data_IF_800416017561
#
_entry.id   IF_800416017561
#
_cell.length_a   1.000
_cell.length_b   1.000
_cell.length_c   1.000
_cell.angle_alpha   90.00
_cell.angle_beta   90.00
_cell.angle_gamma   90.00
#
_symmetry.space_group_name_H-M   'P 1'
#
loop_
_entity.id
_entity.type
_entity.pdbx_description
1 polymer ?
#
# COMPACT_ATOMS: atom_id res chain seq x y z
N UNK A 1 -12.98 17.26 2.56
CA UNK A 1 -13.63 17.14 1.35
C UNK A 1 -12.89 17.08 0.33
N UNK A 2 -14.21 15.91 -0.21
CA UNK A 2 -13.89 15.38 -1.75
C UNK A 2 -14.72 16.05 -2.62
N UNK A 3 -13.46 16.59 -3.40
CA UNK A 3 -13.75 17.65 -4.81
C UNK A 3 -14.59 17.02 -5.60
N UNK A 4 -15.84 17.55 -6.22
CA UNK A 4 -16.59 16.87 -7.01
C UNK A 4 -15.55 17.69 -8.57
N UNK A 5 -15.37 16.53 -9.09
CA UNK A 5 -15.16 16.53 -11.14
C UNK A 5 -13.92 16.26 -11.14
N UNK A 6 -13.06 16.10 -12.45
CA UNK A 6 -12.52 15.47 -12.68
C UNK A 6 -11.00 16.30 -12.80
N UNK A 7 -10.47 17.06 -11.64
CA UNK A 7 -9.43 18.32 -11.97
C UNK A 7 -8.44 18.06 -10.55
N UNK A 8 -7.05 18.18 -10.85
CA UNK A 8 -6.30 18.52 -9.58
C UNK A 8 -6.57 19.83 -8.95
N UNK A 9 -7.20 19.83 -8.31
CA UNK A 9 -7.53 20.92 -6.45
C UNK A 9 -6.77 20.74 -5.82
N UNK A 10 -5.94 22.31 -5.47
CA UNK A 10 -5.48 22.47 -4.11
C UNK A 10 -6.30 22.14 -2.47
N UNK A 11 -6.06 20.76 -2.21
CA UNK A 11 -6.57 21.23 -0.54
C UNK A 11 -6.04 21.88 0.35
N UNK A 12 -7.05 22.83 0.81
CA UNK A 12 -6.59 23.93 2.13
C UNK A 12 -6.37 23.35 3.12
N UNK A 13 -7.01 22.41 3.69
CA UNK A 13 -6.16 21.76 4.87
C UNK A 13 -4.87 21.26 4.83
N UNK A 14 -3.91 21.40 5.48
CA UNK A 14 -2.49 20.65 6.00
C UNK A 14 -2.38 19.38 6.06
N UNK A 15 -1.45 18.47 5.98
CA UNK A 15 -1.30 17.28 6.32
C UNK A 15 -0.91 16.99 7.28
N UNK A 16 -0.82 18.08 8.44
CA UNK A 16 -0.73 17.95 9.52
C UNK A 16 -2.20 17.83 10.64
N UNK A 17 -3.53 18.46 9.84
CA UNK A 17 -4.50 18.04 10.06
C UNK A 17 -4.90 16.74 9.85
N UNK A 18 -5.48 15.49 10.79
CA UNK A 18 -6.36 14.57 10.52
C UNK A 18 -7.65 14.75 10.06
N UNK A 19 -8.08 16.11 9.70
CA UNK A 19 -9.62 16.71 8.98
C UNK A 19 -8.64 16.94 7.69
N UNK A 20 -9.87 17.46 6.22
CA UNK A 20 -9.52 18.30 5.72
C UNK A 20 -9.64 17.51 4.47
N UNK A 21 -8.70 16.66 4.10
CA UNK A 21 -7.73 15.75 2.95
C UNK A 21 -8.34 14.38 3.01
N UNK A 22 -8.13 13.52 2.01
CA UNK A 22 -8.83 12.16 1.34
C UNK A 22 -7.85 11.40 2.25
N UNK A 23 -6.37 11.26 2.68
CA UNK A 23 -5.72 10.64 2.94
C UNK A 23 -5.68 10.20 4.56
N UNK A 24 -6.06 11.58 5.46
CA UNK A 24 -6.60 11.30 6.51
C UNK A 24 -7.47 10.18 6.56
N UNK A 25 -8.55 10.79 5.65
CA UNK A 25 -9.69 9.69 5.53
C UNK A 25 -9.65 8.05 5.06
N UNK A 26 -8.54 8.11 4.27
CA UNK A 26 -8.16 6.38 3.42
C UNK A 26 -7.45 6.05 4.93
N UNK A 27 -6.80 6.60 5.65
CA UNK A 27 -5.81 6.12 6.61
C UNK A 27 -6.37 6.04 7.84
N UNK A 28 -7.56 6.90 8.41
CA UNK A 28 -8.46 6.08 9.22
C UNK A 28 -8.60 5.09 9.64
N UNK A 29 -9.05 4.40 8.87
CA UNK A 29 -8.93 2.70 8.90
C UNK A 29 -7.67 2.18 9.72
N UNK A 30 -6.23 2.66 9.76
CA UNK A 30 -4.77 2.08 9.39
C UNK A 30 -4.92 2.91 11.06
N UNK A 31 -4.80 3.99 11.30
CA UNK A 31 -4.54 5.05 12.59
C UNK A 31 -5.82 4.48 13.61
N UNK A 32 -5.11 4.13 14.87
CA UNK A 32 -6.64 4.15 16.18
C UNK A 32 -6.49 2.65 15.83
N UNK A 33 -7.40 2.74 16.60
CA UNK A 33 -7.85 0.66 16.22
C UNK A 33 -9.58 0.76 15.68
N UNK A 34 -9.84 0.85 14.99
CA UNK A 34 -10.82 0.16 14.72
C UNK A 34 -11.61 -0.87 14.04
N UNK A 35 -12.57 -1.15 14.61
CA UNK A 35 -13.12 -2.50 14.42
C UNK A 35 -13.58 -2.74 12.89
N UNK A 36 -13.55 -4.26 12.75
CA UNK A 36 -13.81 -4.36 11.18
C UNK A 36 -12.42 -4.10 10.57
N UNK A 37 -11.69 -3.63 10.69
CA UNK A 37 -10.32 -3.34 9.68
C UNK A 37 -9.02 -4.36 10.23
N UNK A 38 -8.47 -4.67 9.09
CA UNK A 38 -7.35 -5.82 8.93
C UNK A 38 -6.55 -4.90 7.83
N UNK A 39 -5.21 -4.73 8.43
CA UNK A 39 -4.25 -4.38 7.08
C UNK A 39 -2.60 -4.87 7.07
N UNK A 40 -2.09 -4.63 6.09
CA UNK A 40 -0.50 -4.72 6.99
C UNK A 40 0.01 -3.75 5.88
N UNK A 41 1.33 -3.28 6.45
CA UNK A 41 1.82 -1.91 6.03
C UNK A 41 3.71 -2.53 5.68
N UNK A 42 4.36 -1.60 4.26
CA UNK A 42 5.63 -2.19 3.86
C UNK A 42 6.11 -0.79 3.75
N UNK A 43 7.30 -0.80 4.05
CA UNK A 43 7.99 -0.10 3.49
C UNK A 43 9.45 0.24 3.61
N UNK A 44 10.54 0.15 3.21
CA UNK A 44 11.93 0.52 3.61
C UNK A 44 12.59 0.96 4.45
N UNK A 45 11.92 2.38 5.00
CA UNK A 45 11.99 3.27 5.71
C UNK A 45 10.97 3.72 6.75
N UNK A 46 10.44 2.29 7.60
CA UNK A 46 9.33 2.57 8.43
C UNK A 46 9.32 3.30 9.70
N UNK A 47 8.34 4.04 10.13
CA UNK A 47 8.46 4.47 11.06
C UNK A 47 9.10 4.01 12.57
N UNK A 48 9.91 4.90 13.39
CA UNK A 48 10.60 4.07 14.47
C UNK A 48 11.29 2.94 14.14
N UNK A 49 11.82 2.10 12.80
CA UNK A 49 12.60 1.19 12.70
C UNK A 49 13.64 1.86 11.97
N UNK A 50 14.92 1.04 12.44
CA UNK A 50 16.58 1.95 12.17
C UNK A 50 17.08 0.76 11.35
N UNK A 51 18.20 0.91 10.02
CA UNK A 51 18.95 -0.09 9.64
C UNK A 51 17.95 -1.27 9.13
N UNK A 52 16.79 -1.10 8.23
CA UNK A 52 16.60 -1.95 7.54
C UNK A 52 17.24 -2.21 6.26
N UNK A 53 17.83 -3.41 6.28
CA UNK A 53 18.43 -3.82 4.84
C UNK A 53 17.53 -4.58 4.14
N UNK A 54 17.10 -3.92 3.11
CA UNK A 54 16.28 -4.15 2.03
C UNK A 54 16.73 -3.91 0.36
N UNK A 55 16.50 -3.91 -0.40
CA UNK A 55 16.59 -3.48 -1.90
C UNK A 55 15.61 -3.00 -2.39
N UNK A 56 14.46 -2.87 -1.50
CA UNK A 56 12.25 -2.40 -2.07
C UNK A 56 13.18 -0.90 -2.17
N UNK A 57 12.16 -0.60 -2.70
CA UNK A 57 12.19 0.96 -2.46
C UNK A 57 10.42 1.23 -2.13
N UNK A 58 9.88 0.32 -2.25
CA UNK A 58 7.68 0.31 -2.34
C UNK A 58 7.61 0.88 -0.89
N UNK A 59 6.70 1.35 -0.90
CA UNK A 59 6.01 1.65 0.25
C UNK A 59 4.59 2.08 0.03
N UNK A 60 3.39 0.78 1.38
CA UNK A 60 2.00 1.32 1.16
C UNK A 60 1.75 0.56 2.40
N UNK A 61 0.54 0.79 2.33
CA UNK A 61 -0.89 -0.04 3.25
C UNK A 61 -1.50 -0.91 2.49
N UNK A 62 -2.22 -2.09 2.16
CA UNK A 62 -2.83 -2.87 1.75
C UNK A 62 -3.91 -3.16 3.17
N UNK A 63 -5.21 -2.43 3.12
CA UNK A 63 -6.04 -2.52 3.99
C UNK A 63 -7.39 -3.40 3.32
N UNK A 64 -7.92 -3.84 4.37
CA UNK A 64 -8.72 -5.41 4.09
C UNK A 64 -10.03 -5.20 5.06
N UNK A 65 -11.15 -4.72 5.03
CA UNK A 65 -12.09 -4.33 5.46
C UNK A 65 -12.78 -5.77 5.83
N UNK A 66 -13.59 -6.33 6.93
CA UNK A 66 -13.73 -7.61 7.72
C UNK A 66 -15.05 -7.72 7.62
N UNK A 67 -15.87 -6.63 7.66
CA UNK A 67 -17.18 -6.47 7.53
C UNK A 67 -17.83 -7.56 6.40
N UNK A 68 -18.80 -8.12 7.17
CA UNK A 68 -19.80 -9.21 6.53
C UNK A 68 -20.12 -8.59 5.58
N UNK A 69 -20.56 -9.17 4.02
CA UNK A 69 -20.60 -8.29 2.80
C UNK A 69 -19.80 -6.95 2.45
N UNK A 70 -19.42 -6.44 2.99
CA UNK A 70 -18.37 -5.84 2.04
C UNK A 70 -16.91 -6.29 1.49
N UNK A 71 -16.87 -6.12 0.07
CA UNK A 71 -15.89 -6.73 -0.52
C UNK A 71 -15.26 -5.18 -1.07
N UNK A 72 -14.34 -5.02 -0.41
CA UNK A 72 -13.43 -3.89 -0.18
C UNK A 72 -12.19 -4.19 0.52
N UNK A 73 -11.10 -3.61 -0.28
CA UNK A 73 -9.63 -3.99 -0.01
C UNK A 73 -8.42 -2.80 -0.81
N UNK A 74 -8.64 -1.36 0.43
CA UNK A 74 -8.13 -0.40 0.08
C UNK A 74 -6.48 -0.68 -0.31
N UNK A 75 -5.80 -0.26 -1.55
CA UNK A 75 -4.42 0.10 -1.27
C UNK A 75 -3.95 1.46 -1.64
N UNK A 76 -3.36 1.67 -0.54
CA UNK A 76 -2.44 2.82 -0.20
C UNK A 76 -1.18 2.82 -1.21
N UNK A 77 -0.66 3.38 -2.11
CA UNK A 77 0.99 3.82 -2.22
C UNK A 77 1.69 5.06 -2.11
N UNK A 78 3.09 5.00 -0.95
CA UNK A 78 3.28 6.51 -1.20
C UNK A 78 4.52 6.51 -1.28
N UNK A 79 5.17 7.41 -1.58
CA UNK A 79 6.22 8.16 -1.61
C UNK A 79 7.66 8.63 0.53
N UNK A 80 6.61 9.01 0.83
CA UNK A 80 6.52 9.29 2.40
C UNK A 80 7.56 8.16 2.73
N UNK A 81 9.22 8.97 3.61
CA UNK A 81 9.38 7.70 4.63
C UNK A 81 9.04 8.09 6.09
N UNK A 82 9.26 6.91 6.78
CA UNK A 82 8.58 7.34 8.15
C UNK A 82 6.87 6.93 8.22
N UNK A 83 6.37 6.91 7.51
CA UNK A 83 4.95 7.02 7.15
C UNK A 83 3.91 5.89 6.81
N UNK A 84 2.87 5.62 7.41
CA UNK A 84 2.34 6.33 8.16
C UNK A 84 2.71 5.14 9.37
N UNK A 85 2.50 5.60 11.06
CA UNK A 85 2.37 5.27 11.88
C UNK A 85 1.29 4.45 12.65
N UNK A 86 1.41 2.58 12.54
CA UNK A 86 -0.04 1.91 12.61
C UNK A 86 -0.62 1.70 13.79
N UNK A 87 -1.98 2.06 14.06
CA UNK A 87 -2.64 2.05 15.04
C UNK A 87 -2.12 3.68 16.48
N UNK A 88 -1.84 4.31 15.77
CA UNK A 88 -1.42 5.73 16.17
C UNK A 88 -2.32 6.87 15.98
N UNK A 89 -2.28 8.04 16.43
CA UNK A 89 -3.00 8.99 16.34
C UNK A 89 -2.26 9.76 14.76
N UNK A 90 -3.45 10.03 14.00
CA UNK A 90 -2.36 11.03 12.96
C UNK A 90 -1.15 11.89 13.12
N UNK A 91 -0.06 11.40 12.05
CA UNK A 91 1.16 11.94 12.47
C UNK A 91 1.85 12.03 10.89
N UNK A 92 2.15 12.86 10.13
CA UNK A 92 2.32 13.49 8.82
C UNK A 92 3.89 13.58 9.72
N UNK A 93 5.02 12.95 8.94
CA UNK A 93 6.17 13.64 9.44
C UNK A 93 6.84 14.80 9.46
N UNK A 94 7.30 15.29 10.24
CA UNK A 94 7.44 17.01 10.45
C UNK A 94 8.90 16.98 8.90
N UNK A 95 9.87 16.14 9.24
CA UNK A 95 10.96 16.54 7.98
C UNK A 95 10.54 16.27 6.57
N UNK A 96 9.37 15.81 6.24
CA UNK A 96 9.49 15.33 5.31
C UNK A 96 7.85 16.53 4.40
N UNK A 97 7.60 17.57 5.47
CA UNK A 97 6.37 18.39 5.20
C UNK A 97 6.61 19.49 3.70
N UNK A 98 8.46 19.35 4.20
CA UNK A 98 9.07 20.98 3.19
C UNK A 98 9.26 19.69 1.83
N UNK A 99 8.90 18.48 1.33
CA UNK A 99 9.32 17.51 0.43
C UNK A 99 8.01 17.52 -0.59
N UNK A 100 7.87 17.17 -1.70
CA UNK A 100 7.03 17.07 -2.72
C UNK A 100 6.97 15.51 -2.56
N UNK A 101 5.99 15.10 -2.39
CA UNK A 101 5.53 13.45 -2.09
C UNK A 101 4.14 12.88 -2.91
N UNK A 102 4.40 11.83 -3.52
CA UNK A 102 2.99 11.20 -4.17
C UNK A 102 2.18 10.74 -2.90
N UNK A 103 1.00 10.46 -2.83
CA UNK A 103 0.47 9.24 -2.24
C UNK A 103 -0.86 9.07 -3.23
N UNK A 104 -1.27 7.83 -3.25
CA UNK A 104 -2.30 7.43 -4.28
C UNK A 104 -3.00 6.32 -3.55
N UNK A 105 -4.33 6.07 -3.46
CA UNK A 105 -5.42 5.42 -3.12
C UNK A 105 -6.04 4.60 -4.26
N UNK A 106 -5.92 3.43 -4.28
CA UNK A 106 -6.91 2.37 -5.25
C UNK A 106 -8.01 1.80 -4.49
N UNK A 107 -9.37 2.01 -4.33
CA UNK A 107 -10.38 1.20 -4.22
C UNK A 107 -10.53 -0.09 -5.12
N UNK A 108 -10.11 -1.35 -3.95
CA UNK A 108 -10.23 -2.71 -5.02
C UNK A 108 -11.10 -3.59 -4.12
N UNK A 109 -11.48 -4.67 -5.23
CA UNK A 109 -12.30 -5.57 -4.81
C UNK A 109 -11.26 -6.79 -4.36
N UNK A 110 -11.72 -7.44 -3.28
CA UNK A 110 -10.61 -8.51 -2.69
C UNK A 110 -10.51 -9.33 -3.16
N UNK A 111 -10.94 -9.83 -4.34
CA UNK A 111 -10.33 -10.82 -5.39
C UNK A 111 -8.86 -10.42 -5.90
N UNK A 112 -8.01 -8.77 -5.85
CA UNK A 112 -7.45 -8.14 -6.44
C UNK A 112 -6.01 -8.52 -5.70
N UNK A 113 -5.84 -8.78 -4.19
CA UNK A 113 -5.41 -9.07 -2.82
C UNK A 113 -4.39 -9.96 -3.86
N UNK A 114 -4.32 -11.06 -4.12
CA UNK A 114 -3.47 -12.00 -4.81
C UNK A 114 -2.99 -11.64 -5.64
N UNK A 115 -3.33 -10.90 -6.44
CA UNK A 115 -2.75 -10.03 -7.60
C UNK A 115 -1.33 -9.41 -6.89
N UNK A 116 -1.90 -8.40 -6.12
CA UNK A 116 -0.98 -7.55 -5.69
C UNK A 116 -0.05 -8.02 -4.78
N UNK A 117 -0.20 -9.05 -4.42
CA UNK A 117 0.46 -9.85 -3.14
C UNK A 117 1.50 -10.59 -3.89
N UNK A 118 1.47 -11.07 -4.79
CA UNK A 118 2.39 -11.34 -6.32
C UNK A 118 3.30 -10.30 -6.59
N UNK A 119 2.79 -9.43 -6.74
CA UNK A 119 3.53 -7.52 -7.52
C UNK A 119 4.66 -7.63 -6.13
N UNK A 120 4.02 -7.65 -4.88
CA UNK A 120 4.88 -7.42 -4.20
C UNK A 120 5.69 -8.61 -3.62
N UNK A 121 5.48 -9.26 -3.57
CA UNK A 121 6.92 -10.95 -3.51
C UNK A 121 7.59 -10.43 -4.90
N UNK A 122 7.72 -9.98 -5.58
CA UNK A 122 8.54 -9.41 -6.61
C UNK A 122 9.42 -8.44 -6.14
N UNK A 123 8.79 -7.37 -5.48
CA UNK A 123 9.79 -6.59 -4.99
C UNK A 123 10.02 -6.23 -3.70
N UNK A 124 9.83 -7.96 -3.04
CA UNK A 124 10.22 -8.16 -1.61
C UNK A 124 10.41 -7.06 -0.40
N UNK A 125 9.23 -6.15 -0.45
CA UNK A 125 9.09 -5.26 0.79
C UNK A 125 9.08 -5.44 1.97
N UNK A 126 9.96 -4.66 2.39
CA UNK A 126 9.89 -5.01 4.00
C UNK A 126 8.74 -4.75 4.92
N UNK A 127 7.92 -6.01 5.19
CA UNK A 127 6.61 -5.95 5.91
C UNK A 127 6.80 -5.29 7.37
N UNK A 128 6.18 -4.08 7.96
CA UNK A 128 6.71 -3.39 9.37
C UNK A 128 5.13 -3.61 10.02
N UNK A 129 4.17 -4.00 9.56
CA UNK A 129 3.06 -4.21 10.27
C UNK A 129 1.92 -5.05 9.40
N UNK A 130 1.70 -6.03 10.38
CA UNK A 130 0.58 -6.82 9.77
C UNK A 130 -0.74 -7.52 10.64
N UNK A 131 -1.42 -7.27 10.85
CA UNK A 131 -2.91 -7.73 11.79
C UNK A 131 -3.96 -8.67 11.04
N UNK A 132 -3.67 -9.06 9.60
CA UNK A 132 -4.27 -9.43 8.51
C UNK A 132 -4.14 -10.81 9.45
N UNK A 133 -5.99 -11.81 10.06
CA UNK A 133 -5.61 -13.16 10.65
C UNK A 133 -4.83 -14.08 9.89
N UNK A 134 -4.19 -14.89 10.21
CA UNK A 134 -3.63 -16.76 9.92
C UNK A 134 -4.56 -16.94 9.00
N UNK A 135 -5.58 -16.88 9.44
CA UNK A 135 -6.77 -18.00 8.70
C UNK A 135 -7.19 -17.05 7.41
N UNK A 136 -7.13 -15.70 6.93
CA UNK A 136 -6.81 -14.95 5.87
C UNK A 136 -5.94 -14.98 5.18
N UNK A 137 -4.50 -14.86 5.67
CA UNK A 137 -2.95 -15.03 5.39
C UNK A 137 -3.26 -16.46 4.58
N UNK A 138 -3.42 -17.58 5.31
CA UNK A 138 -3.38 -18.68 4.69
C UNK A 138 -4.39 -19.48 3.55
N UNK A 139 -5.79 -18.93 3.47
CA UNK A 139 -6.61 -18.74 2.29
C UNK A 139 -5.76 -18.01 0.78
N UNK A 140 -5.31 -16.96 0.88
CA UNK A 140 -4.26 -16.00 0.22
C UNK A 140 -2.88 -16.80 -0.35
N UNK A 141 -2.67 -17.37 -1.00
CA UNK A 141 -1.06 -17.91 -1.76
C UNK A 141 -0.25 -17.02 -1.35
N UNK A 142 -0.06 -15.71 -2.15
CA UNK A 142 0.54 -14.74 -2.28
C UNK A 142 0.91 -14.08 -1.07
N UNK A 143 0.16 -13.64 -0.11
CA UNK A 143 -0.05 -13.51 1.09
C UNK A 143 0.61 -14.28 2.00
N UNK A 144 0.45 -15.50 1.80
CA UNK A 144 0.81 -16.67 2.72
C UNK A 144 2.39 -16.80 2.47
N UNK A 145 2.55 -16.28 0.86
CA UNK A 145 4.44 -16.57 0.45
C UNK A 145 5.28 -15.30 1.27
N UNK A 146 4.38 -14.04 0.93
CA UNK A 146 4.69 -12.88 1.04
C UNK A 146 5.64 -12.52 2.98
N UNK A 147 4.29 -12.84 3.70
CA UNK A 147 4.63 -12.63 5.27
C UNK A 147 5.89 -14.01 5.59
N UNK A 148 5.80 -15.19 4.71
CA UNK A 148 6.41 -16.42 5.18
C UNK A 148 7.93 -16.01 5.09
N UNK A 149 8.57 -17.25 4.88
CA UNK A 149 10.15 -16.79 5.16
C UNK A 149 10.42 -17.71 3.57
N UNK A 150 11.03 -16.80 3.14
CA UNK A 150 11.62 -17.74 1.76
C UNK A 150 10.78 -16.87 0.26
N UNK A 151 10.95 -15.81 -0.18
CA UNK A 151 10.58 -14.94 -1.32
C UNK A 151 11.73 -15.63 -2.38
N UNK A 152 12.02 -17.31 -2.68
CA UNK A 152 13.11 -17.45 -4.25
C UNK A 152 11.92 -17.01 -5.27
N UNK A 153 12.64 -16.04 -5.52
CA UNK A 153 11.87 -15.29 -6.80
C UNK A 153 12.99 -15.75 -8.06
N UNK A 154 12.88 -17.09 -8.81
CA UNK A 154 13.06 -17.15 -9.86
C UNK A 154 12.32 -16.37 -11.23
N UNK A 155 13.26 -16.57 -12.03
CA UNK A 155 12.83 -16.01 -13.61
C UNK A 155 11.43 -16.28 -13.48
N UNK A 156 11.01 -14.92 -14.12
CA UNK A 156 11.02 -13.52 -14.84
C UNK A 156 11.41 -12.73 -13.38
N UNK A 157 12.07 -11.94 -13.61
CA UNK A 157 12.73 -10.71 -12.87
C UNK A 157 12.09 -9.52 -12.59
N UNK A 158 11.01 -9.25 -13.37
CA UNK A 158 10.05 -8.21 -13.73
C UNK A 158 8.49 -8.97 -14.28
N UNK A 159 7.53 -8.74 -13.56
CA UNK A 159 6.21 -8.47 -13.86
C UNK A 159 5.04 -7.72 -13.93
N UNK A 160 4.24 -7.59 -15.33
CA UNK A 160 2.89 -6.56 -15.41
C UNK A 160 2.06 -7.43 -15.03
N UNK A 161 1.29 -6.56 -14.20
CA UNK A 161 -0.03 -7.17 -13.85
C UNK A 161 -1.24 -6.16 -13.71
N UNK A 162 -2.32 -6.58 -13.98
CA UNK A 162 -3.32 -5.78 -14.58
C UNK A 162 -4.84 -5.86 -13.27
N UNK A 163 -5.31 -5.14 -12.51
CA UNK A 163 -6.09 -5.30 -11.65
C UNK A 163 -7.11 -4.10 -12.40
N UNK A 164 -8.38 -4.07 -11.61
CA UNK A 164 -9.41 -3.32 -11.77
C UNK A 164 -9.96 -2.46 -10.56
N UNK A 165 -9.98 -1.11 -10.55
CA UNK A 165 -10.56 -0.14 -9.27
C UNK A 165 -11.90 -0.50 -9.30
N UNK A 166 -12.09 -0.42 -7.62
CA UNK A 166 -13.96 -0.75 -7.50
C UNK A 166 -14.69 0.58 -7.38
N UNK A 167 -15.65 0.59 -8.33
CA UNK A 167 -16.33 2.16 -8.43
C UNK A 167 -17.69 1.61 -9.13
N UNK A 168 -18.38 2.12 -8.32
CA UNK A 168 -19.53 1.69 -9.07
C UNK A 168 -19.91 2.70 -10.55
N UNK A 169 -20.12 1.99 -11.41
CA UNK A 169 -20.75 1.88 -12.85
C UNK A 169 -19.50 2.07 -13.52
N UNK A 170 -18.35 2.48 -13.26
CA UNK A 170 -17.29 2.58 -13.78
C UNK A 170 -15.75 1.67 -13.08
N UNK A 171 -15.32 0.28 -13.88
CA UNK A 171 -13.97 0.06 -13.47
C UNK A 171 -12.86 1.08 -13.93
N UNK A 172 -12.03 1.15 -13.17
CA UNK A 172 -10.31 1.82 -14.33
C UNK A 172 -9.49 0.82 -14.10
N UNK A 173 -9.22 0.36 -15.51
CA UNK A 173 -7.74 -0.69 -15.52
C UNK A 173 -6.50 -0.26 -14.44
N UNK A 174 -5.58 -1.05 -14.02
CA UNK A 174 -4.29 -0.18 -13.79
C UNK A 174 -3.21 -1.30 -13.99
N UNK A 175 -2.24 -0.77 -14.30
CA UNK A 175 -1.06 -1.66 -14.82
C UNK A 175 -0.29 -1.31 -13.56
N UNK A 176 0.35 -2.51 -13.40
CA UNK A 176 1.25 -2.72 -12.14
C UNK A 176 2.47 -3.21 -12.72
N UNK A 177 3.97 -2.11 -12.79
CA UNK A 177 5.15 -2.68 -13.42
C UNK A 177 6.16 -3.61 -11.85
N UNK A 178 6.45 -4.53 -11.60
CA UNK A 178 7.35 -4.74 -10.38
C UNK A 178 8.24 -5.13 -11.18
N UNK A 179 9.94 -4.77 -9.94
CA UNK A 179 11.09 -5.80 -10.24
C UNK A 179 11.79 -5.94 -9.30
N UNK A 180 12.69 -7.45 -9.45
CA UNK A 180 13.22 -7.71 -8.14
C UNK A 180 14.55 -7.20 -8.25
N UNK A 181 15.34 -7.36 -7.08
CA UNK A 181 16.40 -7.09 -6.95
C UNK A 181 17.47 -8.52 -7.72
N UNK A 182 16.81 -8.95 -8.16
CA UNK A 182 17.90 -10.19 -8.76
C UNK A 182 17.84 -9.24 -10.59
N UNK A 183 17.38 -8.72 -11.01
CA UNK A 183 16.92 -7.90 -12.22
C UNK A 183 18.33 -7.32 -12.69
N UNK A 184 18.72 -8.06 -14.03
CA UNK A 184 19.96 -7.43 -14.63
C UNK A 184 20.03 -6.20 -15.53
N UNK A 185 18.39 -6.08 -15.84
CA UNK A 185 18.13 -3.97 -16.20
C UNK A 185 18.65 -3.65 -15.68
N UNK A 186 18.77 -2.64 -15.72
CA UNK A 186 20.16 -1.21 -15.09
C UNK A 186 19.26 -0.08 -13.98
N UNK A 187 18.96 0.40 -13.89
CA UNK A 187 18.26 1.48 -12.86
C UNK A 187 17.15 1.88 -13.28
N UNK A 188 16.81 1.71 -14.51
CA UNK A 188 15.72 1.85 -15.67
C UNK A 188 14.55 0.71 -15.93
N UNK A 189 13.52 1.10 -15.31
CA UNK A 189 11.95 0.17 -15.50
C UNK A 189 11.15 1.05 -16.70
N UNK A 190 11.04 2.09 -17.09
CA UNK A 190 10.47 2.62 -18.20
C UNK A 190 11.78 2.80 -19.24
N UNK A 191 11.48 2.25 -20.51
CA UNK A 191 11.81 2.10 -21.66
C UNK A 191 11.08 3.06 -22.58
#
# INVERSE_FOLDING_TARGET
LTAPGNDWVNVPADLHNPVGHSFAVVLADVIGNKPGIQFFAYSNNAPGIRGVKNNSNSKGILISHTNPGTDSAPWFVHIVPGFPKPKTAWAFPESEYAKGHLLICFTLAKSAVDVLANGLLLVSPFVYYNDISQLKVNSIPALKKLFGEGSNTFPPFSTAQEIATKLAGSSMPVQIFSKSQRSKYGWDIFY
#
